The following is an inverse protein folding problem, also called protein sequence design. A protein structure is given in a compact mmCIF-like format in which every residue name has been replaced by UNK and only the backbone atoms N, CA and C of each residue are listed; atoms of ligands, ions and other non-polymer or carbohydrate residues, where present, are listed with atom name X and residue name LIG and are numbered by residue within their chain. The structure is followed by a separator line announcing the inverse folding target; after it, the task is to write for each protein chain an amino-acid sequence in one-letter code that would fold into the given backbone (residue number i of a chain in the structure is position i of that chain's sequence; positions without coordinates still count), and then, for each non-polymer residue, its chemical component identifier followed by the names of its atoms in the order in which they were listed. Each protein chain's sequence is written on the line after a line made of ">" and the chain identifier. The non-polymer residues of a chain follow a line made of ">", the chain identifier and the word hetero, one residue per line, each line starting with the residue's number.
data_IF_063443598106
#
_entry.id   IF_063443598106
#
_cell.length_a   1.000
_cell.length_b   1.000
_cell.length_c   1.000
_cell.angle_alpha   90.00
_cell.angle_beta   90.00
_cell.angle_gamma   90.00
#
_symmetry.space_group_name_H-M   'P 1'
#
loop_
_entity.id
_entity.type
_entity.pdbx_description
1 polymer ?
#
# COMPACT_ATOMS: atom_id res chain seq x y z
N UNK A 1 -18.77 15.47 -7.59
CA UNK A 1 -18.24 15.18 -6.44
C UNK A 1 -18.02 14.01 -5.85
N UNK A 2 -19.27 12.95 -5.93
CA UNK A 2 -19.02 11.38 -5.58
C UNK A 2 -17.41 10.99 -6.50
N UNK A 3 -17.52 11.08 -8.43
CA UNK A 3 -16.43 10.58 -8.70
C UNK A 3 -15.05 10.59 -7.78
N UNK A 4 -14.45 11.92 -7.92
CA UNK A 4 -13.55 12.17 -7.61
C UNK A 4 -13.17 11.67 -6.08
N UNK A 5 -14.07 11.23 -4.56
CA UNK A 5 -13.92 10.76 -3.75
C UNK A 5 -13.74 9.15 -4.11
N UNK A 6 -14.55 8.74 -5.33
CA UNK A 6 -14.42 7.03 -5.20
C UNK A 6 -13.12 6.42 -5.95
N UNK A 7 -12.42 7.74 -6.66
CA UNK A 7 -11.45 7.52 -7.20
C UNK A 7 -10.07 7.32 -6.17
N UNK A 8 -10.27 8.35 -4.97
CA UNK A 8 -9.43 8.37 -4.22
C UNK A 8 -9.27 7.58 -3.32
N UNK A 9 -10.34 6.70 -2.85
CA UNK A 9 -10.83 6.08 -2.00
C UNK A 9 -9.82 4.14 -2.38
N UNK A 10 -9.43 4.12 -3.73
CA UNK A 10 -9.05 3.30 -4.29
C UNK A 10 -7.79 3.88 -4.65
N UNK A 11 -7.34 4.90 -4.84
CA UNK A 11 -5.70 5.72 -5.26
C UNK A 11 -5.03 5.92 -3.91
N UNK A 12 -5.47 5.86 -2.84
CA UNK A 12 -4.88 6.26 -1.82
C UNK A 12 -4.35 5.23 -0.77
N UNK A 13 -5.13 4.00 -1.03
CA UNK A 13 -4.86 2.91 -0.50
C UNK A 13 -3.98 2.14 -1.04
N UNK A 14 -4.11 2.14 -2.73
CA UNK A 14 -3.02 1.61 -3.65
C UNK A 14 -1.14 2.24 -3.81
N UNK A 15 -1.59 3.58 -3.43
CA UNK A 15 -0.38 4.82 -3.02
C UNK A 15 0.19 4.39 -1.88
N UNK A 16 -0.24 4.00 -0.63
CA UNK A 16 -0.05 3.54 0.66
C UNK A 16 1.11 2.14 0.62
N UNK A 17 0.35 1.26 -0.22
CA UNK A 17 0.54 -0.03 -0.36
C UNK A 17 1.92 -0.11 -1.07
N UNK A 18 2.21 0.52 -2.26
CA UNK A 18 3.40 1.11 -2.93
C UNK A 18 4.51 1.62 -2.04
N UNK A 19 4.13 2.66 -1.28
CA UNK A 19 5.03 3.49 -0.52
C UNK A 19 5.29 2.26 0.69
N UNK A 20 4.31 1.44 1.31
CA UNK A 20 4.72 0.56 2.34
C UNK A 20 5.67 -0.47 2.23
N UNK A 21 5.47 -0.90 0.74
CA UNK A 21 6.63 -1.60 -0.21
C UNK A 21 7.56 -1.23 0.05
N UNK A 22 7.79 0.35 -0.77
CA UNK A 22 9.16 0.58 -0.96
C UNK A 22 10.00 1.13 0.19
N UNK A 23 9.43 1.43 1.14
CA UNK A 23 9.79 1.45 2.50
C UNK A 23 10.11 0.38 3.38
N UNK A 24 9.95 -0.81 3.49
CA UNK A 24 10.48 -1.58 3.91
C UNK A 24 11.66 -2.26 2.90
N UNK A 25 11.34 -2.25 1.70
CA UNK A 25 12.38 -2.89 0.99
C UNK A 25 13.78 -1.40 0.85
N UNK A 26 13.66 -0.02 1.03
CA UNK A 26 14.42 0.47 1.36
C UNK A 26 15.52 -0.20 2.84
N UNK A 27 14.53 0.01 3.88
CA UNK A 27 14.84 -0.47 4.98
C UNK A 27 15.69 -1.86 5.02
N UNK A 28 15.34 -2.83 4.39
CA UNK A 28 15.99 -3.93 4.14
C UNK A 28 17.69 -3.64 3.14
N UNK A 29 17.78 -3.05 1.85
CA UNK A 29 18.54 -2.54 1.38
C UNK A 29 19.87 -2.17 1.94
N UNK A 30 19.06 -0.90 2.96
CA UNK A 30 19.97 -0.16 4.12
C UNK A 30 20.46 -1.17 5.17
N UNK A 31 20.05 -2.45 5.76
CA UNK A 31 20.30 -3.15 6.70
C UNK A 31 21.38 -3.85 5.91
N UNK A 32 21.44 -4.36 5.05
CA UNK A 32 22.42 -5.41 3.74
C UNK A 32 23.65 -4.47 3.83
N UNK A 33 23.63 -3.18 3.37
CA UNK A 33 24.36 -2.40 3.55
C UNK A 33 25.23 -2.06 4.55
N UNK A 34 24.34 -2.40 5.59
CA UNK A 34 25.60 -2.08 7.00
C UNK A 34 26.18 -3.38 7.61
N UNK A 35 25.37 -4.03 7.30
CA UNK A 35 25.89 -5.69 7.32
C UNK A 35 26.08 -5.91 9.43
N UNK A 36 24.97 -4.98 10.22
CA UNK A 36 24.97 -5.09 11.65
C UNK A 36 24.13 -5.64 12.32
N UNK A 37 23.15 -6.19 13.24
CA UNK A 37 22.46 -6.82 13.75
C UNK A 37 21.16 -5.67 13.92
N UNK A 38 21.99 -4.40 14.74
CA UNK A 38 21.39 -3.25 15.11
C UNK A 38 19.84 -2.79 13.86
N UNK A 39 21.03 -3.23 12.57
CA UNK A 39 19.80 -2.94 11.27
C UNK A 39 18.90 -3.80 10.87
N UNK A 40 19.18 -4.62 11.05
CA UNK A 40 18.23 -5.82 10.85
C UNK A 40 17.25 -6.34 11.80
N UNK A 41 17.42 -6.29 12.82
CA UNK A 41 16.45 -6.08 13.85
C UNK A 41 15.02 -4.91 13.43
N UNK A 42 15.79 -3.51 12.66
CA UNK A 42 14.75 -2.74 12.31
C UNK A 42 14.24 -3.18 10.93
N UNK A 43 15.12 -3.91 10.37
CA UNK A 43 14.12 -4.57 9.26
C UNK A 43 13.04 -5.59 9.83
N UNK A 44 13.50 -6.54 10.62
CA UNK A 44 12.18 -7.29 11.06
C UNK A 44 11.28 -6.19 11.61
N UNK A 45 11.67 -5.03 12.14
CA UNK A 45 10.36 -4.67 13.07
C UNK A 45 9.79 -3.88 11.41
N UNK A 46 10.99 -3.37 10.76
CA UNK A 46 9.85 -2.84 9.41
C UNK A 46 8.63 -3.59 8.98
N UNK A 47 9.35 -5.17 8.49
CA UNK A 47 8.66 -5.97 7.93
C UNK A 47 7.48 -6.40 8.89
N UNK A 48 7.32 -6.76 10.03
CA UNK A 48 6.25 -6.83 10.97
C UNK A 48 5.19 -5.66 11.44
N UNK A 49 5.76 -4.56 10.80
CA UNK A 49 4.64 -3.04 10.70
C UNK A 49 4.26 -3.26 9.07
N UNK A 50 4.70 -3.82 8.44
CA UNK A 50 4.49 -3.86 6.89
C UNK A 50 3.85 -4.61 6.51
N UNK A 51 3.79 -5.66 7.36
CA UNK A 51 2.30 -6.77 7.19
C UNK A 51 1.47 -6.62 7.97
N UNK A 52 1.48 -6.08 8.68
CA UNK A 52 0.17 -5.42 9.56
C UNK A 52 -0.36 -4.54 8.85
N UNK A 53 -0.07 -3.48 7.98
CA UNK A 53 -0.56 -2.68 6.76
C UNK A 53 -0.95 -2.79 5.66
N UNK A 54 -0.33 -4.21 4.78
CA UNK A 54 -0.53 -4.21 3.71
C UNK A 54 -1.79 -4.91 3.47
N UNK A 55 -2.13 -5.78 4.32
CA UNK A 55 -3.52 -6.55 4.12
C UNK A 55 -4.80 -5.45 4.15
N UNK A 56 -5.06 -4.45 5.02
CA UNK A 56 -5.75 -3.40 5.03
C UNK A 56 -5.51 -3.05 3.90
N UNK A 57 -4.83 -2.43 3.67
CA UNK A 57 -4.56 -1.44 2.43
C UNK A 57 -4.61 -2.29 1.18
N UNK A 58 -4.50 -3.45 0.85
CA UNK A 58 -4.68 -4.16 -0.46
C UNK A 58 -6.41 -4.35 -0.25
N UNK A 59 -6.82 -4.53 0.54
CA UNK A 59 -8.42 -4.74 0.52
C UNK A 59 -8.89 -3.65 0.17
N UNK A 60 -8.28 -2.96 0.92
CA UNK A 60 -9.32 -1.27 -0.12
C UNK A 60 -8.89 -0.51 -0.88
N UNK A 61 -7.47 -1.09 -1.59
CA UNK A 61 -7.41 -1.42 -2.95
C UNK A 61 -8.01 -1.26 -3.96
N UNK A 62 -8.43 -3.03 -3.39
CA UNK A 62 -9.09 -3.79 -4.37
C UNK A 62 -10.74 -3.00 -3.99
N UNK A 63 -11.29 -2.88 -3.11
CA UNK A 63 -12.69 -2.51 -2.66
C UNK A 63 -12.99 -1.57 -3.69
N UNK A 64 -12.00 0.01 -3.53
CA UNK A 64 -12.09 0.98 -4.27
C UNK A 64 -12.21 0.78 -6.20
N UNK A 65 -11.23 -0.19 -6.21
CA UNK A 65 -10.92 -0.87 -7.65
C UNK A 65 -12.26 -1.42 -8.47
N UNK A 66 -12.98 -2.20 -7.30
CA UNK A 66 -14.30 -2.86 -7.55
C UNK A 66 -15.60 -1.79 -8.19
N UNK A 67 -15.40 -0.78 -6.91
CA UNK A 67 -16.36 -0.10 -7.08
C UNK A 67 -16.06 0.81 -8.28
N UNK A 68 -15.20 1.26 -8.55
CA UNK A 68 -14.82 2.33 -10.02
C UNK A 68 -15.55 1.46 -11.53
N UNK A 69 -15.50 0.32 -10.85
CA UNK A 69 -15.83 -0.82 -12.32
C UNK A 69 -17.37 -0.45 -12.08
N UNK A 70 -18.02 -1.13 -11.03
CA UNK A 70 -19.36 -1.46 -10.79
C UNK A 70 -19.89 0.17 -11.38
N UNK A 71 -18.88 1.42 -11.12
CA UNK A 71 -19.80 2.66 -11.42
C UNK A 71 -19.80 2.62 -13.01
N UNK A 72 -18.36 1.95 -13.70
CA UNK A 72 -18.74 2.66 -15.12
C UNK A 72 -19.48 2.67 -16.28
N UNK A 73 -20.45 1.22 -16.30
CA UNK A 73 -21.56 1.29 -17.07
C UNK A 73 -22.61 2.26 -16.64
N UNK A 74 -22.73 3.37 -15.96
CA UNK A 74 -24.01 3.88 -15.77
C UNK A 74 -23.51 5.59 -16.48
N UNK A 75 -22.46 5.76 -17.22
CA UNK A 75 -21.67 6.69 -17.43
C UNK A 75 -21.33 6.52 -19.02
N UNK A 76 -21.95 5.56 -20.01
CA UNK A 76 -21.95 5.34 -20.98
C UNK A 76 -23.35 5.99 -21.69
N UNK A 77 -24.37 6.55 -21.51
CA UNK A 77 -25.87 6.79 -21.18
C UNK A 77 -25.68 8.71 -21.73
#
# INVERSE_FOLDING_TARGET
>A
MSERRASLAGVVPAAGLVLAVFGVGAVAMYAESRRDWGSYFLMERAMSVGADLVIPLLVLALLGGFALVALAPRFEE
#
